data_IF_648707767237
#
_entry.id   IF_648707767237
#
_cell.length_a   1.000
_cell.length_b   1.000
_cell.length_c   1.000
_cell.angle_alpha   90.00
_cell.angle_beta   90.00
_cell.angle_gamma   90.00
#
_symmetry.space_group_name_H-M   'P 1'
#
loop_
_entity.id
_entity.type
_entity.pdbx_description
1 polymer ?
#
# COMPACT_ATOMS: atom_id res chain seq x y z
N UNK A 1 26.32 14.43 -49.88
CA UNK A 1 26.02 13.49 -49.56
C UNK A 1 27.12 12.40 -49.17
N UNK A 2 27.21 13.32 -47.62
CA UNK A 2 28.67 13.24 -47.01
C UNK A 2 28.40 11.60 -46.55
N UNK A 3 29.84 11.16 -46.64
CA UNK A 3 29.73 9.89 -45.85
C UNK A 3 30.36 9.92 -44.46
N UNK A 4 29.69 8.65 -44.01
CA UNK A 4 29.94 8.73 -42.26
C UNK A 4 31.45 8.12 -41.74
N UNK A 5 32.14 9.14 -41.24
CA UNK A 5 33.42 8.02 -40.71
C UNK A 5 33.16 7.17 -40.15
N UNK A 6 34.09 6.05 -40.69
CA UNK A 6 33.98 4.70 -39.52
C UNK A 6 34.05 4.60 -37.83
N UNK A 7 33.02 4.17 -36.93
CA UNK A 7 33.93 4.30 -35.34
C UNK A 7 34.94 3.32 -34.78
N UNK A 8 35.75 4.39 -34.57
CA UNK A 8 37.20 3.32 -34.15
C UNK A 8 36.84 2.66 -33.09
N UNK A 9 36.87 0.83 -33.24
CA UNK A 9 36.74 0.46 -32.00
C UNK A 9 37.79 0.24 -31.36
N UNK A 10 38.90 0.83 -31.07
CA UNK A 10 40.45 0.53 -30.56
C UNK A 10 40.37 1.35 -29.14
N UNK A 11 39.75 2.64 -29.17
CA UNK A 11 40.16 3.74 -27.95
C UNK A 11 39.73 3.23 -26.31
N UNK A 12 38.99 1.88 -25.84
CA UNK A 12 38.42 1.77 -24.88
C UNK A 12 39.46 1.02 -24.17
N UNK A 13 39.84 1.60 -22.99
CA UNK A 13 40.64 0.97 -21.78
C UNK A 13 40.37 -0.63 -21.34
N UNK A 14 40.76 -1.69 -21.99
CA UNK A 14 40.86 -3.07 -21.49
C UNK A 14 40.40 -3.58 -19.82
N UNK A 15 40.70 -3.04 -19.00
CA UNK A 15 40.21 -3.18 -17.45
C UNK A 15 39.72 -2.12 -16.88
N UNK A 16 38.57 -1.88 -16.30
CA UNK A 16 37.86 -1.01 -15.95
C UNK A 16 37.70 -1.92 -14.25
N UNK A 17 38.73 -1.43 -13.14
CA UNK A 17 38.71 -1.96 -12.35
C UNK A 17 37.60 -0.92 -11.28
N UNK A 18 36.59 -1.65 -11.02
CA UNK A 18 35.29 -1.66 -10.18
C UNK A 18 35.83 -0.79 -8.77
N UNK A 19 36.04 0.61 -8.32
CA UNK A 19 36.13 0.91 -6.80
C UNK A 19 35.24 -0.34 -5.93
N UNK A 20 35.91 -1.11 -5.18
CA UNK A 20 35.02 -1.78 -3.84
C UNK A 20 34.45 -0.90 -3.25
N UNK A 21 33.09 -0.28 -3.69
CA UNK A 21 32.27 0.58 -2.13
C UNK A 21 32.21 0.09 -1.39
N UNK A 22 32.98 0.87 0.03
CA UNK A 22 31.88 0.38 0.87
C UNK A 22 31.05 -0.37 1.25
N UNK A 23 30.38 -1.52 1.79
CA UNK A 23 29.21 -1.92 1.94
C UNK A 23 28.17 -0.30 2.60
N UNK A 24 27.23 -0.02 1.80
CA UNK A 24 25.85 0.90 2.06
C UNK A 24 25.68 0.52 3.08
N UNK A 25 25.23 0.98 4.07
CA UNK A 25 24.54 0.43 5.39
C UNK A 25 23.78 0.05 5.32
N UNK A 26 22.81 -0.71 4.74
CA UNK A 26 21.56 -1.40 4.77
C UNK A 26 20.61 -0.16 4.80
N UNK A 27 19.00 -0.38 3.89
CA UNK A 27 18.61 0.56 3.95
C UNK A 27 17.51 0.72 5.14
N UNK A 28 17.95 -0.25 6.34
CA UNK A 28 17.01 -0.46 7.46
C UNK A 28 17.45 1.40 7.97
N UNK A 29 17.51 2.47 7.01
CA UNK A 29 17.26 3.62 7.79
C UNK A 29 16.18 3.96 8.73
N UNK A 30 16.46 3.52 9.81
CA UNK A 30 14.94 4.17 11.21
C UNK A 30 14.28 4.95 10.25
N UNK A 31 13.12 4.32 9.92
CA UNK A 31 11.94 5.03 9.21
C UNK A 31 11.04 5.62 11.01
N UNK A 32 11.67 6.46 11.80
CA UNK A 32 11.11 6.97 12.78
C UNK A 32 10.91 8.54 12.01
N UNK A 33 10.07 8.02 11.50
CA UNK A 33 8.86 9.13 11.35
C UNK A 33 8.78 10.23 12.48
N UNK A 34 8.89 11.74 11.95
CA UNK A 34 9.18 12.65 13.33
C UNK A 34 7.96 12.49 14.32
N UNK A 35 7.98 12.34 15.42
CA UNK A 35 7.18 12.06 16.31
C UNK A 35 5.93 12.96 15.36
N UNK A 36 4.16 12.48 15.53
CA UNK A 36 3.66 13.35 15.09
C UNK A 36 2.92 13.11 13.43
N UNK A 37 3.85 12.76 13.04
CA UNK A 37 3.42 12.42 11.38
C UNK A 37 2.68 10.82 11.62
N UNK A 38 1.02 11.34 11.27
CA UNK A 38 0.01 10.49 11.45
C UNK A 38 -0.98 10.45 9.96
N UNK A 39 -1.36 9.42 9.25
CA UNK A 39 -2.20 9.76 8.44
C UNK A 39 -3.30 9.74 8.60
N UNK A 40 -4.17 9.26 7.85
CA UNK A 40 -5.77 9.60 8.32
C UNK A 40 -6.33 8.46 9.16
N UNK A 41 -7.41 8.74 10.29
CA UNK A 41 -7.74 8.03 10.84
C UNK A 41 -8.85 7.82 10.91
N UNK A 42 -9.68 6.44 11.29
CA UNK A 42 -10.98 6.17 11.56
C UNK A 42 -11.41 7.16 12.36
N UNK A 43 -12.83 7.83 12.35
CA UNK A 43 -13.03 8.40 13.73
C UNK A 43 -13.95 7.44 14.55
N UNK A 44 -14.11 8.01 15.80
CA UNK A 44 -14.91 7.25 16.62
C UNK A 44 -16.33 6.59 15.98
N UNK A 45 -17.13 5.22 16.40
CA UNK A 45 -18.20 5.19 15.76
C UNK A 45 -19.21 6.54 16.40
N UNK A 46 -20.04 6.90 15.69
CA UNK A 46 -21.74 7.31 15.64
C UNK A 46 -22.58 6.69 16.46
N UNK A 47 -23.34 7.23 17.65
CA UNK A 47 -24.31 6.85 18.03
C UNK A 47 -25.24 5.55 17.17
N UNK A 48 -25.23 6.14 15.76
CA UNK A 48 -26.06 5.18 14.65
C UNK A 48 -24.96 5.12 13.69
N UNK A 49 -24.21 4.03 13.46
CA UNK A 49 -23.55 3.10 12.61
C UNK A 49 -24.08 2.10 11.65
N UNK A 50 -23.52 2.09 10.54
CA UNK A 50 -23.76 0.87 9.91
C UNK A 50 -23.22 0.01 9.86
N UNK A 51 -23.26 -1.51 9.95
CA UNK A 51 -22.63 -2.75 10.29
C UNK A 51 -21.96 -3.20 8.96
N UNK A 52 -20.30 -3.24 8.64
CA UNK A 52 -19.92 -3.77 7.87
C UNK A 52 -19.86 -5.27 8.05
N UNK A 53 -20.38 -5.91 6.68
CA UNK A 53 -20.06 -7.56 6.46
C UNK A 53 -18.39 -7.80 6.18
N UNK A 54 -18.00 -8.32 7.53
CA UNK A 54 -16.28 -8.74 7.48
C UNK A 54 -16.69 -10.10 6.72
N UNK A 55 -15.91 -10.57 5.43
CA UNK A 55 -15.43 -11.78 4.95
C UNK A 55 -14.12 -12.02 5.36
N UNK A 56 -14.03 -12.94 5.27
CA UNK A 56 -12.75 -13.72 5.50
C UNK A 56 -12.29 -13.47 3.44
N UNK A 57 -11.04 -12.45 3.45
CA UNK A 57 -10.35 -12.91 1.91
C UNK A 57 -10.34 -14.11 1.36
N UNK A 58 -10.91 -14.27 -0.05
CA UNK A 58 -10.95 -15.12 -0.69
C UNK A 58 -9.48 -14.71 -2.29
N UNK A 59 -8.52 -15.53 -2.67
CA UNK A 59 -7.69 -15.44 -3.31
C UNK A 59 -8.15 -15.20 -4.70
N UNK A 60 -8.74 -13.86 -5.33
CA UNK A 60 -9.55 -13.68 -6.40
C UNK A 60 -8.74 -13.66 -7.94
N UNK A 61 -7.35 -13.02 -7.20
CA UNK A 61 -6.44 -12.31 -8.39
C UNK A 61 -5.09 -11.52 -7.48
N UNK A 62 -4.06 -11.96 -7.92
CA UNK A 62 -2.64 -11.91 -7.72
C UNK A 62 -2.08 -10.67 -7.81
N UNK A 63 -2.96 -9.65 -7.93
CA UNK A 63 -2.93 -7.98 -7.67
C UNK A 63 -3.75 -7.15 -7.13
N UNK A 64 -3.57 -6.71 -6.07
CA UNK A 64 -4.36 -5.63 -5.24
C UNK A 64 -3.80 -4.86 -5.31
N UNK A 65 -3.79 -3.45 -5.46
CA UNK A 65 -3.89 -2.11 -5.98
C UNK A 65 -4.38 -1.77 -4.17
N UNK A 66 -3.26 -1.15 -3.08
CA UNK A 66 -3.82 0.00 -2.07
C UNK A 66 -4.32 1.28 -2.74
N UNK A 67 -5.21 2.08 -2.38
CA UNK A 67 -6.13 3.23 -3.13
C UNK A 67 -5.23 4.14 -1.97
N UNK A 68 -5.83 3.57 -0.64
CA UNK A 68 -6.19 4.38 0.59
C UNK A 68 -5.72 3.62 1.90
N UNK A 69 -4.89 3.88 2.82
CA UNK A 69 -5.53 3.25 3.65
C UNK A 69 -4.81 4.45 5.36
N UNK A 70 -5.75 3.96 6.53
CA UNK A 70 -5.53 4.66 7.64
C UNK A 70 -4.24 3.90 8.50
N UNK A 71 -3.92 5.52 9.24
CA UNK A 71 -2.58 5.22 9.90
C UNK A 71 -2.42 3.74 10.88
N UNK A 72 -1.42 3.62 10.68
CA UNK A 72 -0.74 2.03 11.69
C UNK A 72 -1.21 2.73 13.37
N UNK A 73 -0.88 3.91 13.70
CA UNK A 73 -1.12 3.88 15.12
C UNK A 73 -1.91 3.39 15.56
N UNK A 74 -3.51 3.07 15.36
CA UNK A 74 -4.61 2.62 15.52
C UNK A 74 -4.15 0.97 15.59
N UNK A 75 -4.91 0.12 16.54
CA UNK A 75 -4.75 -1.29 16.48
C UNK A 75 -5.52 -1.94 15.31
N UNK A 76 -6.67 -1.31 14.70
CA UNK A 76 -7.50 -1.15 13.93
C UNK A 76 -7.19 -0.93 12.34
N UNK A 77 -6.60 -1.13 11.07
CA UNK A 77 -6.21 -0.77 9.89
C UNK A 77 -7.11 -1.08 9.07
N UNK A 78 -7.54 -0.14 7.99
CA UNK A 78 -8.29 -0.07 7.31
C UNK A 78 -7.45 0.51 5.98
N UNK A 79 -7.94 -0.52 4.42
CA UNK A 79 -7.41 0.02 3.24
C UNK A 79 -8.28 -0.07 2.17
N UNK A 80 -8.42 0.62 1.52
CA UNK A 80 -9.61 0.57 -0.10
C UNK A 80 -8.42 0.38 -0.90
N UNK A 81 -8.66 -1.17 -1.25
CA UNK A 81 -8.48 -2.02 -1.94
C UNK A 81 -9.09 -1.08 -3.83
N UNK A 82 -8.19 -1.80 -4.66
CA UNK A 82 -8.61 -2.25 -6.02
C UNK A 82 -8.67 -3.38 -6.76
N UNK A 83 -8.90 -3.72 -7.67
CA UNK A 83 -8.25 -5.09 -8.15
C UNK A 83 -9.44 -5.48 -9.38
N UNK A 84 -9.26 -5.98 -10.66
CA UNK A 84 -10.28 -6.39 -11.21
C UNK A 84 -11.37 -5.76 -11.84
N UNK A 85 -11.29 -4.05 -11.59
CA UNK A 85 -12.22 -2.96 -11.90
C UNK A 85 -13.30 -2.82 -10.58
N UNK A 86 -13.14 -3.55 -9.86
CA UNK A 86 -13.76 -4.09 -8.57
C UNK A 86 -12.93 -2.79 -7.45
N UNK A 87 -13.56 -2.63 -6.62
CA UNK A 87 -12.94 -1.80 -4.99
C UNK A 87 -13.82 -3.13 -3.83
N UNK A 88 -12.78 -2.75 -3.04
CA UNK A 88 -13.39 -3.45 -1.40
C UNK A 88 -12.39 -2.63 -0.23
N UNK A 89 -12.95 -3.01 1.12
CA UNK A 89 -11.82 -2.58 1.94
C UNK A 89 -11.30 -3.78 2.73
N UNK A 90 -10.26 -3.79 2.79
CA UNK A 90 -9.04 -4.80 3.96
C UNK A 90 -9.38 -3.97 5.24
N UNK A 91 -9.54 -5.15 6.05
CA UNK A 91 -9.53 -4.36 7.70
C UNK A 91 -8.71 -5.38 8.01
N UNK A 92 -7.10 -5.03 8.64
CA UNK A 92 -6.50 -6.01 9.33
C UNK A 92 -6.54 -5.28 11.11
N UNK A 93 -6.70 -6.38 11.77
CA UNK A 93 -6.78 -5.89 12.91
C UNK A 93 -5.68 -7.34 13.60
N UNK A 94 -5.26 -7.07 15.13
CA UNK A 94 -4.43 -8.45 15.68
C UNK A 94 -5.83 -9.47 16.53
N UNK A 95 -5.63 -10.47 16.27
CA UNK A 95 -6.46 -11.54 16.82
C UNK A 95 -5.49 -12.71 17.33
N UNK A 96 -5.62 -12.58 18.64
CA UNK A 96 -4.57 -13.75 19.22
C UNK A 96 -3.35 -13.61 19.34
N UNK A 97 -2.43 -12.47 19.03
CA UNK A 97 -0.84 -11.55 18.63
C UNK A 97 -1.15 -11.80 16.74
N UNK A 98 -1.40 -12.52 16.34
CA UNK A 98 -1.77 -12.45 14.56
C UNK A 98 -2.45 -11.46 13.91
N UNK A 99 -1.74 -11.08 13.26
CA UNK A 99 -2.71 -10.14 12.16
C UNK A 99 -3.75 -10.66 11.18
N UNK A 100 -4.95 -10.61 11.40
CA UNK A 100 -6.01 -10.97 11.24
C UNK A 100 -6.47 -10.05 9.79
N UNK A 101 -6.56 -10.53 8.71
CA UNK A 101 -7.09 -9.60 7.56
C UNK A 101 -8.41 -10.44 7.15
N UNK A 102 -9.69 -9.34 7.07
CA UNK A 102 -11.13 -9.37 6.52
C UNK A 102 -10.87 -8.09 5.49
N UNK A 103 -12.03 -8.84 4.86
CA UNK A 103 -12.63 -7.70 3.53
C UNK A 103 -13.89 -7.60 3.93
N UNK A 104 -14.68 -6.26 2.99
CA UNK A 104 -15.53 -6.20 2.50
C UNK A 104 -16.06 -7.10 1.10
N UNK A 105 -17.10 -7.45 0.90
CA UNK A 105 -17.40 -7.49 -0.78
C UNK A 105 -16.43 -6.66 -1.50
N UNK A 106 -16.27 -7.16 -2.80
CA UNK A 106 -16.00 -6.78 -4.20
C UNK A 106 -16.87 -5.66 -4.66
N UNK A 107 -16.99 -4.78 -4.77
CA UNK A 107 -18.45 -3.93 -5.97
C UNK A 107 -17.73 -2.83 -6.49
N UNK A 108 -18.25 -2.15 -7.22
CA UNK A 108 -18.05 -1.48 -7.64
C UNK A 108 -17.82 -0.04 -7.37
N UNK A 109 -16.45 0.16 -7.72
CA UNK A 109 -15.41 1.64 -6.90
C UNK A 109 -16.72 2.57 -6.73
N UNK A 110 -17.12 3.22 -7.08
CA UNK A 110 -18.08 4.46 -6.29
C UNK A 110 -18.80 3.88 -4.98
N UNK A 111 -19.22 2.60 -4.85
CA UNK A 111 -20.12 2.09 -3.71
C UNK A 111 -18.94 1.96 -2.91
N UNK A 112 -17.82 0.86 -2.78
CA UNK A 112 -16.80 1.17 -1.81
C UNK A 112 -16.12 2.24 -0.99
N UNK A 113 -15.72 3.59 -2.41
CA UNK A 113 -15.27 4.98 -2.02
C UNK A 113 -16.13 5.33 -0.94
N UNK A 114 -17.80 5.38 -1.00
CA UNK A 114 -18.68 5.73 -0.27
C UNK A 114 -18.70 4.87 0.87
N UNK A 115 -18.51 3.36 1.13
CA UNK A 115 -18.21 2.43 2.20
C UNK A 115 -17.18 3.19 2.89
N UNK A 116 -15.86 3.60 1.96
CA UNK A 116 -14.82 3.78 2.80
C UNK A 116 -14.60 5.42 3.41
N UNK A 117 -15.84 6.31 2.93
CA UNK A 117 -15.67 7.60 3.37
C UNK A 117 -16.39 7.12 4.98
N UNK A 118 -17.55 6.17 4.58
CA UNK A 118 -18.52 6.51 5.63
C UNK A 118 -17.96 5.64 7.40
N UNK A 119 -16.74 4.38 6.37
CA UNK A 119 -15.86 4.22 7.66
C UNK A 119 -14.83 5.31 8.21
N UNK A 120 -14.20 5.98 7.48
CA UNK A 120 -13.68 7.27 7.83
C UNK A 120 -14.52 8.22 8.71
N UNK A 121 -15.56 8.56 8.90
CA UNK A 121 -16.73 9.19 9.36
C UNK A 121 -17.40 8.54 10.50
N UNK A 122 -16.90 7.44 11.24
CA UNK A 122 -17.55 6.56 11.87
C UNK A 122 -18.76 5.89 11.79
N UNK A 123 -19.37 6.04 10.92
CA UNK A 123 -20.56 5.93 10.41
C UNK A 123 -20.95 4.38 9.56
N UNK A 124 -19.60 3.74 9.69
CA UNK A 124 -20.07 2.28 8.82
C UNK A 124 -18.52 1.32 10.06
N UNK A 125 -18.85 0.55 10.52
CA UNK A 125 -17.78 -0.41 11.09
C UNK A 125 -17.87 -1.77 11.08
#
# INVERSE_FOLDING_TARGET
MEGKAPYDAAAWPRRITIPTMPPQPSKEADMTFPPGFHGIHAAPLTTTYERIRWVVPVPRTDRIRVRSHTCICREIQFELCEAGGLAFIRRLAPLRGRDVVHETEWTVTTRAVRLWESLLRGQAR
#
